data_IF_052346263112
#
_entry.id   IF_052346263112
#
_cell.length_a   1.000
_cell.length_b   1.000
_cell.length_c   1.000
_cell.angle_alpha   90.00
_cell.angle_beta   90.00
_cell.angle_gamma   90.00
#
_symmetry.space_group_name_H-M   'P 1'
#
loop_
_entity.id
_entity.type
_entity.pdbx_description
1 polymer ?
#
# COMPACT_ATOMS: atom_id res chain seq x y z
N UNK A 1 -1.95 10.14 -56.57
CA UNK A 1 -2.32 9.16 -56.03
C UNK A 1 -1.36 8.91 -54.89
N UNK A 2 0.00 8.62 -55.40
CA UNK A 2 0.94 8.73 -54.10
C UNK A 2 0.92 9.82 -53.07
N UNK A 3 0.80 11.04 -53.17
CA UNK A 3 0.50 11.86 -52.02
C UNK A 3 -0.37 11.30 -50.98
N UNK A 4 -1.73 10.98 -51.62
CA UNK A 4 -2.57 10.68 -50.53
C UNK A 4 -2.30 9.32 -49.90
N UNK A 5 -1.85 8.28 -50.26
CA UNK A 5 -1.45 7.04 -49.52
C UNK A 5 -0.83 7.71 -48.74
N UNK A 6 0.82 8.37 -49.42
CA UNK A 6 1.65 8.74 -47.93
C UNK A 6 0.45 9.79 -46.48
N UNK A 7 -0.33 10.67 -46.89
CA UNK A 7 -0.85 11.35 -45.85
C UNK A 7 -2.09 10.44 -45.40
N UNK A 8 -2.43 9.51 -45.89
CA UNK A 8 -3.09 8.52 -45.06
C UNK A 8 -1.92 7.91 -44.02
N UNK A 9 -1.35 6.99 -44.56
CA UNK A 9 -0.39 6.45 -43.78
C UNK A 9 0.69 7.23 -42.66
N UNK A 10 0.82 8.85 -42.82
CA UNK A 10 1.20 9.47 -41.52
C UNK A 10 -0.22 9.44 -40.67
N UNK A 11 -1.29 10.38 -40.77
CA UNK A 11 -2.28 9.80 -40.39
C UNK A 11 -2.45 9.45 -39.03
N UNK A 12 -2.68 7.55 -39.74
CA UNK A 12 -2.78 6.42 -38.99
C UNK A 12 -1.60 6.06 -38.06
N UNK A 13 -0.10 6.82 -38.47
CA UNK A 13 0.65 6.73 -37.86
C UNK A 13 0.68 7.55 -36.39
N UNK A 14 0.76 8.69 -36.53
CA UNK A 14 0.41 10.19 -35.92
C UNK A 14 -0.92 9.69 -34.83
N UNK A 15 -2.06 8.59 -35.34
CA UNK A 15 -3.06 8.30 -33.77
C UNK A 15 -2.48 7.44 -33.26
N UNK A 16 -1.64 6.09 -33.92
CA UNK A 16 -1.12 5.38 -33.11
C UNK A 16 -0.21 6.03 -32.11
N UNK A 17 0.79 6.67 -32.47
CA UNK A 17 1.71 7.40 -31.74
C UNK A 17 1.01 8.30 -30.63
N UNK A 18 -0.17 8.95 -30.42
CA UNK A 18 -1.15 9.57 -29.68
C UNK A 18 -1.73 8.68 -28.33
N UNK A 19 -1.86 7.04 -28.72
CA UNK A 19 -2.39 5.71 -28.29
C UNK A 19 -1.11 5.66 -27.17
N UNK A 20 -0.07 5.16 -27.90
CA UNK A 20 1.20 5.31 -27.34
C UNK A 20 1.71 5.50 -26.28
N UNK A 21 1.75 6.88 -26.38
CA UNK A 21 2.26 8.15 -25.52
C UNK A 21 1.47 8.02 -24.20
N UNK A 22 -0.32 8.04 -24.62
CA UNK A 22 -0.93 7.51 -23.46
C UNK A 22 -0.38 6.41 -22.41
N UNK A 23 -0.72 5.25 -23.25
CA UNK A 23 -0.05 3.91 -22.50
C UNK A 23 0.89 3.95 -21.65
N UNK A 24 2.16 4.79 -22.13
CA UNK A 24 3.02 5.11 -21.21
C UNK A 24 3.22 5.81 -19.86
N UNK A 25 2.25 6.77 -20.07
CA UNK A 25 1.88 7.41 -18.73
C UNK A 25 1.19 6.35 -17.81
N UNK A 26 0.02 5.44 -18.56
CA UNK A 26 -0.40 4.49 -17.17
C UNK A 26 0.05 3.52 -16.79
N UNK A 27 1.25 2.70 -17.55
CA UNK A 27 2.06 2.01 -17.36
C UNK A 27 2.89 2.41 -15.78
N UNK A 28 3.58 3.66 -15.70
CA UNK A 28 4.03 4.27 -14.95
C UNK A 28 3.61 4.11 -13.64
N UNK A 29 2.19 4.51 -13.43
CA UNK A 29 1.12 4.72 -12.31
C UNK A 29 0.71 2.90 -11.83
N UNK A 30 1.04 2.05 -12.98
CA UNK A 30 0.50 0.74 -12.44
C UNK A 30 1.65 0.29 -11.53
N UNK A 31 2.83 0.32 -11.97
CA UNK A 31 4.56 -0.30 -11.06
C UNK A 31 4.17 0.73 -10.07
N UNK A 32 4.01 1.89 -9.98
CA UNK A 32 4.10 2.85 -8.60
C UNK A 32 2.60 2.14 -7.61
N UNK A 33 1.59 1.53 -8.35
CA UNK A 33 0.52 1.03 -7.81
C UNK A 33 0.58 -0.71 -7.24
N UNK A 34 1.68 -0.87 -8.03
CA UNK A 34 1.80 -2.49 -7.57
C UNK A 34 3.17 -2.60 -5.99
N UNK A 35 4.12 -1.15 -6.07
CA UNK A 35 4.90 -1.07 -5.05
C UNK A 35 3.60 -0.69 -4.08
N UNK A 36 2.58 -0.22 -4.17
CA UNK A 36 1.75 0.38 -2.85
C UNK A 36 1.61 -0.91 -1.74
N UNK A 37 0.78 -1.86 -3.11
CA UNK A 37 0.07 -2.92 -2.99
C UNK A 37 0.84 -3.94 -2.26
N UNK A 38 1.97 -3.88 -2.69
CA UNK A 38 3.07 -5.15 -2.15
C UNK A 38 3.04 -4.60 -0.65
N UNK A 39 3.29 -3.18 -0.60
CA UNK A 39 3.83 -2.79 0.83
C UNK A 39 2.47 -3.37 1.45
N UNK A 40 1.52 -2.82 1.12
CA UNK A 40 0.07 -3.10 2.01
C UNK A 40 0.25 -4.38 2.72
N UNK A 41 0.23 -5.39 1.48
CA UNK A 41 0.43 -6.96 1.90
C UNK A 41 1.35 -7.53 2.44
N UNK A 42 2.17 -7.05 2.50
CA UNK A 42 3.63 -7.07 3.56
C UNK A 42 3.62 -6.42 4.75
N UNK A 43 2.68 -5.87 4.93
CA UNK A 43 2.02 -5.17 6.56
C UNK A 43 0.84 -5.64 7.17
N UNK A 44 0.35 -6.48 6.36
CA UNK A 44 -1.26 -6.76 6.65
C UNK A 44 -0.79 -8.12 7.17
N UNK A 45 -0.22 -9.00 6.40
CA UNK A 45 0.63 -10.43 6.74
C UNK A 45 1.27 -10.60 8.53
N UNK A 46 2.05 -9.42 8.36
CA UNK A 46 3.05 -9.19 9.56
C UNK A 46 2.41 -8.66 10.64
N UNK A 47 1.00 -7.98 10.37
CA UNK A 47 -0.17 -7.84 11.66
C UNK A 47 -0.94 -9.04 11.86
N UNK A 48 -1.44 -9.75 10.94
CA UNK A 48 -1.92 -10.86 11.02
C UNK A 48 -1.24 -12.42 11.85
N UNK A 49 0.19 -12.38 11.08
CA UNK A 49 1.00 -12.85 11.65
C UNK A 49 0.96 -13.06 13.61
N UNK A 50 1.48 -11.88 13.98
CA UNK A 50 2.10 -11.10 15.55
C UNK A 50 0.04 -11.19 16.17
N UNK A 51 -0.78 -11.22 15.17
CA UNK A 51 -2.23 -11.05 16.04
C UNK A 51 -2.65 -12.79 16.20
N UNK A 52 -2.27 -13.09 14.98
CA UNK A 52 -3.28 -14.79 15.34
C UNK A 52 -2.35 -15.51 16.00
N UNK A 53 -1.32 -15.88 15.85
CA UNK A 53 -0.07 -16.44 16.16
C UNK A 53 0.59 -16.35 17.35
N UNK A 54 0.77 -14.82 17.65
CA UNK A 54 1.37 -14.83 18.92
C UNK A 54 0.35 -13.86 19.92
N UNK A 55 -0.61 -13.51 19.57
CA UNK A 55 -1.54 -12.61 20.07
C UNK A 55 -1.09 -11.62 21.23
N UNK A 56 -0.14 -10.87 19.97
CA UNK A 56 0.65 -9.45 20.11
C UNK A 56 0.18 -8.13 20.39
N UNK A 57 -1.37 -8.18 19.88
CA UNK A 57 -2.22 -7.12 19.97
C UNK A 57 -3.75 -7.26 21.03
N UNK A 58 -3.55 -8.28 21.83
CA UNK A 58 -3.97 -8.56 23.40
C UNK A 58 -3.94 -7.52 24.23
N UNK A 59 -5.07 -6.68 25.00
CA UNK A 59 -4.70 -5.94 26.29
C UNK A 59 -4.02 -6.52 27.39
N UNK A 60 -3.05 -5.98 27.90
CA UNK A 60 -2.14 -4.74 27.69
C UNK A 60 -1.13 -5.09 27.45
N UNK A 61 -0.60 -6.03 27.08
CA UNK A 61 0.77 -6.21 27.54
C UNK A 61 1.42 -6.51 26.09
N UNK A 62 1.70 -5.46 25.06
CA UNK A 62 2.13 -5.44 24.20
C UNK A 62 3.69 -6.14 23.83
N UNK A 63 3.32 -7.32 23.03
CA UNK A 63 4.49 -8.14 22.88
C UNK A 63 5.24 -7.07 21.56
N UNK A 64 7.01 -7.10 21.73
CA UNK A 64 7.59 -6.79 20.54
C UNK A 64 6.92 -7.11 19.24
N UNK A 65 6.74 -6.37 18.10
CA UNK A 65 6.43 -6.86 16.96
C UNK A 65 7.31 -6.50 15.85
N UNK A 66 7.81 -7.65 15.43
CA UNK A 66 9.09 -7.70 14.23
C UNK A 66 8.54 -7.82 12.56
N UNK A 67 8.93 -6.85 11.77
CA UNK A 67 8.01 -7.45 11.01
C UNK A 67 9.76 -6.62 9.92
N UNK A 68 10.21 -7.28 8.65
CA UNK A 68 11.14 -7.23 7.77
C UNK A 68 12.50 -6.67 8.60
N UNK A 69 12.98 -7.57 9.72
CA UNK A 69 14.24 -6.76 10.39
C UNK A 69 14.03 -5.65 10.80
N UNK A 70 12.97 -4.94 10.99
CA UNK A 70 12.75 -3.70 11.80
C UNK A 70 11.92 -4.04 13.15
N UNK A 71 11.50 -3.43 14.53
CA UNK A 71 10.96 -3.20 15.45
C UNK A 71 10.26 -2.14 15.23
N UNK A 72 8.97 -1.82 14.74
CA UNK A 72 8.74 -0.65 14.08
C UNK A 72 8.01 0.06 15.81
N UNK A 73 7.72 1.14 16.15
CA UNK A 73 7.39 2.14 17.57
C UNK A 73 5.53 1.73 16.98
N UNK A 74 5.43 0.87 18.32
CA UNK A 74 4.03 0.58 18.37
C UNK A 74 3.53 2.06 19.08
N UNK A 75 1.96 2.76 18.23
CA UNK A 75 1.48 3.51 18.85
C UNK A 75 0.06 3.40 19.16
N UNK A 76 -0.15 2.75 20.74
CA UNK A 76 -1.06 2.15 21.24
C UNK A 76 -2.33 3.28 21.58
N UNK A 77 -3.68 3.27 21.11
CA UNK A 77 -4.49 4.38 21.83
C UNK A 77 -5.93 3.20 22.27
N UNK A 78 -6.01 3.23 24.00
CA UNK A 78 -7.25 1.91 24.11
C UNK A 78 -8.12 3.33 24.65
N UNK A 79 -9.16 2.53 24.13
CA UNK A 79 -10.27 3.25 24.15
C UNK A 79 -11.59 2.27 25.10
N UNK A 80 -12.75 2.81 25.73
CA UNK A 80 -13.34 1.92 26.64
C UNK A 80 -13.97 0.67 25.72
N UNK A 81 -13.78 0.89 24.99
CA UNK A 81 -14.15 -0.77 23.92
C UNK A 81 -13.46 -1.32 23.01
N UNK A 82 -12.42 -0.64 22.63
CA UNK A 82 -11.75 -0.56 21.90
C UNK A 82 -10.06 -0.31 21.92
N UNK A 83 -9.17 -1.22 21.26
CA UNK A 83 -8.02 -0.82 21.53
C UNK A 83 -7.12 -1.16 19.83
N UNK A 84 -6.89 0.26 19.85
CA UNK A 84 -6.34 0.54 18.38
C UNK A 84 -4.75 0.42 18.37
N UNK A 85 -3.83 -0.17 17.67
CA UNK A 85 -2.60 -0.35 17.64
C UNK A 85 -2.30 0.28 16.30
N UNK A 86 -1.64 1.24 15.87
CA UNK A 86 -0.25 1.85 15.08
C UNK A 86 0.80 1.54 14.74
N UNK A 87 0.84 1.06 13.97
CA UNK A 87 2.40 1.11 13.37
C UNK A 87 3.24 1.30 11.79
N UNK A 88 4.16 1.53 11.58
CA UNK A 88 4.79 2.02 10.49
C UNK A 88 5.83 1.48 9.60
N UNK A 89 5.98 0.74 8.86
CA UNK A 89 7.29 -0.41 8.77
C UNK A 89 7.56 0.61 6.87
N UNK A 90 9.11 0.60 7.32
CA UNK A 90 9.48 1.20 5.78
C UNK A 90 10.10 -0.41 4.88
N UNK A 91 9.61 -0.45 3.68
CA UNK A 91 9.82 -1.67 2.77
C UNK A 91 10.85 -1.07 1.45
N UNK A 92 12.28 -0.96 1.89
CA UNK A 92 12.96 -0.72 0.67
C UNK A 92 12.50 1.26 0.67
N UNK A 93 11.95 1.73 -0.07
CA UNK A 93 11.49 2.51 -0.53
C UNK A 93 9.63 3.21 -0.64
N UNK A 94 9.08 1.99 -0.47
CA UNK A 94 7.87 1.81 -0.13
C UNK A 94 7.66 1.84 1.63
N UNK A 95 6.15 2.63 1.81
CA UNK A 95 6.07 3.12 3.56
C UNK A 95 4.84 1.72 3.46
N UNK A 96 4.24 1.45 4.64
CA UNK A 96 3.27 0.66 5.30
C UNK A 96 2.72 1.23 6.31
N UNK A 97 1.54 1.58 6.18
CA UNK A 97 0.99 2.28 8.07
C UNK A 97 0.14 0.97 8.06
N UNK A 98 -0.13 0.39 9.07
CA UNK A 98 -1.17 -0.64 9.88
C UNK A 98 -1.34 -0.36 10.70
N UNK A 99 -3.01 -0.45 10.83
CA UNK A 99 -3.99 -0.25 12.06
C UNK A 99 -4.61 -1.52 12.54
N UNK A 100 -4.34 -1.83 13.73
CA UNK A 100 -5.21 -3.38 14.35
C UNK A 100 -6.02 -2.38 15.19
N UNK A 101 -7.19 -2.65 14.64
CA UNK A 101 -8.34 -2.11 15.83
C UNK A 101 -8.99 -3.48 16.54
N UNK A 102 -8.74 -3.76 17.56
CA UNK A 102 -9.77 -4.70 18.18
C UNK A 102 -11.05 -3.77 19.58
N UNK A 103 -11.62 -5.44 19.21
CA UNK A 103 -13.05 -4.78 19.67
C UNK A 103 -13.25 -6.12 20.71
N UNK A 104 -14.34 -6.29 22.04
CA UNK A 104 -14.78 -7.73 21.97
C UNK A 104 -15.00 -8.40 20.95
N UNK A 105 -15.63 -7.96 20.20
CA UNK A 105 -16.47 -9.09 19.05
C UNK A 105 -15.88 -9.03 18.21
N UNK A 106 -14.52 -7.66 17.52
CA UNK A 106 -14.41 -7.97 15.95
C UNK A 106 -12.72 -7.78 15.84
N UNK A 107 -11.75 -7.92 15.34
CA UNK A 107 -10.89 -7.08 15.04
C UNK A 107 -10.65 -7.25 13.46
N UNK A 108 -10.35 -5.91 13.10
CA UNK A 108 -10.32 -5.11 12.17
C UNK A 108 -8.58 -4.80 11.71
N UNK A 109 -8.08 -5.40 10.54
CA UNK A 109 -6.77 -5.24 10.51
C UNK A 109 -6.50 -4.56 9.11
N UNK A 110 -6.49 -3.35 9.30
CA UNK A 110 -6.17 -1.93 8.06
C UNK A 110 -4.49 -2.11 7.64
N UNK A 111 -4.23 -2.06 6.33
CA UNK A 111 -2.63 -2.06 5.68
C UNK A 111 -3.17 -0.98 4.88
N UNK A 112 -2.55 0.09 4.95
CA UNK A 112 -1.86 1.45 3.42
C UNK A 112 -0.46 1.30 3.56
N UNK A 113 0.12 1.07 1.97
CA UNK A 113 0.71 1.14 1.17
C UNK A 113 0.74 2.21 0.18
N UNK A 114 2.16 2.91 0.81
CA UNK A 114 2.55 3.97 -0.19
C UNK A 114 3.40 3.52 -1.36
N UNK A 115 3.87 4.17 -2.42
CA UNK A 115 5.07 4.22 -3.19
C UNK A 115 6.03 4.91 -2.49
N UNK A 116 6.21 5.56 -1.44
CA UNK A 116 7.06 6.69 -1.39
C UNK A 116 7.41 5.99 -0.07
N UNK A 117 8.43 6.66 0.77
CA UNK A 117 8.93 6.43 2.45
C UNK A 117 8.28 6.95 3.40
N UNK A 118 7.79 6.58 4.06
CA UNK A 118 7.35 7.20 5.23
C UNK A 118 7.18 9.05 5.45
N UNK A 119 6.40 9.23 5.62
CA UNK A 119 6.52 10.96 5.74
C UNK A 119 6.70 11.90 4.99
N UNK A 120 6.85 11.38 4.04
CA UNK A 120 7.62 12.07 2.94
C UNK A 120 6.14 12.49 1.90
N UNK A 121 5.65 13.97 1.20
CA UNK A 121 4.91 14.50 0.55
C UNK A 121 5.42 14.54 -1.06
N UNK A 122 5.12 13.77 -1.74
CA UNK A 122 5.79 13.82 -3.19
C UNK A 122 4.86 14.23 -3.94
N UNK A 123 4.86 14.49 -5.29
CA UNK A 123 3.76 15.18 -6.44
C UNK A 123 3.03 14.05 -6.73
N UNK A 124 3.69 12.72 -6.94
CA UNK A 124 3.32 11.74 -7.16
C UNK A 124 3.35 10.27 -6.46
N UNK A 125 2.41 10.72 -5.49
CA UNK A 125 2.14 9.67 -4.50
C UNK A 125 1.04 8.47 -4.79
N UNK A 126 1.16 7.40 -4.84
CA UNK A 126 0.41 6.20 -5.12
C UNK A 126 -0.11 5.32 -3.98
N UNK A 127 -1.51 5.67 -3.50
CA UNK A 127 -1.83 4.46 -2.48
C UNK A 127 -2.34 3.66 -2.03
N UNK A 128 -2.49 2.45 -1.91
CA UNK A 128 -2.96 1.23 -2.05
C UNK A 128 -3.51 0.51 -0.34
N UNK A 129 -4.72 -0.55 -0.66
CA UNK A 129 -4.65 -1.10 0.81
C UNK A 129 -5.66 -2.10 1.00
N UNK A 130 -5.23 -2.80 2.22
CA UNK A 130 -6.13 -4.05 2.45
C UNK A 130 -7.06 -3.90 3.51
N UNK A 131 -7.48 -3.96 3.47
CA UNK A 131 -8.77 -4.54 4.91
C UNK A 131 -9.18 -5.93 5.49
N UNK A 132 -8.87 -6.61 6.86
CA UNK A 132 -9.34 -7.59 6.48
C UNK A 132 -10.13 -7.61 8.25
N UNK A 133 -11.25 -8.59 8.10
CA UNK A 133 -12.20 -8.75 9.42
C UNK A 133 -12.59 -9.88 9.51
N UNK A 134 -12.27 -9.88 10.94
CA UNK A 134 -12.35 -11.66 11.98
C UNK A 134 -12.68 -11.07 13.14
#
# INVERSE_FOLDING_TARGET
MAIFISALALSLGLGIFTIIFGELGISGTSKESLEAFYAADSGIECALFWDIKQQAFNDPVLGTVQCANSTPLLNVTIDANSTTTRFSLLLSNSCVRVTVRKTALETIVTSLGENIACGLTGGRTVQRGLEVKY
#
